data_IF_874685412913
#
_entry.id   IF_874685412913
#
_cell.length_a   1.000
_cell.length_b   1.000
_cell.length_c   1.000
_cell.angle_alpha   90.00
_cell.angle_beta   90.00
_cell.angle_gamma   90.00
#
_symmetry.space_group_name_H-M   'P 1'
#
loop_
_entity.id
_entity.type
_entity.pdbx_description
1 polymer ?
#
# COMPACT_ATOMS: atom_id res chain seq x y z
N UNK A 1 1.12 -5.45 11.65
CA UNK A 1 1.16 -6.68 12.92
C UNK A 1 1.12 -5.78 14.37
N UNK A 2 0.05 -6.42 15.12
CA UNK A 2 -0.09 -5.29 16.26
C UNK A 2 1.63 -6.55 17.20
N UNK A 3 1.68 -7.74 16.92
CA UNK A 3 2.77 -7.99 17.61
C UNK A 3 4.39 -8.48 16.48
N UNK A 4 5.29 -7.43 16.79
CA UNK A 4 6.05 -7.68 15.54
C UNK A 4 7.24 -9.04 15.50
N UNK A 5 6.99 -9.89 17.17
CA UNK A 5 7.31 -11.30 17.21
C UNK A 5 7.15 -12.21 15.40
N UNK A 6 6.04 -11.77 15.38
CA UNK A 6 5.41 -12.90 14.19
C UNK A 6 5.95 -12.11 12.90
N UNK A 7 6.45 -11.33 13.24
CA UNK A 7 7.58 -10.91 11.70
C UNK A 7 8.66 -11.78 11.45
N UNK A 8 8.88 -12.20 10.76
CA UNK A 8 10.04 -13.09 10.44
C UNK A 8 10.56 -12.63 8.93
N UNK A 9 10.89 -11.71 8.79
CA UNK A 9 12.19 -11.36 7.46
C UNK A 9 12.96 -12.44 6.85
N UNK A 10 13.73 -13.18 7.43
CA UNK A 10 14.46 -14.20 7.35
C UNK A 10 13.93 -15.60 6.82
N UNK A 11 13.20 -15.44 7.49
CA UNK A 11 11.56 -16.83 6.58
C UNK A 11 11.06 -16.14 5.69
N UNK A 12 10.79 -15.34 5.67
CA UNK A 12 9.71 -14.55 4.14
C UNK A 12 11.20 -14.86 2.78
N UNK A 13 12.09 -14.03 3.55
CA UNK A 13 13.39 -14.24 2.13
C UNK A 13 13.24 -15.65 1.96
N UNK A 14 13.67 -16.90 2.54
CA UNK A 14 13.98 -18.07 2.43
C UNK A 14 12.43 -18.59 1.38
N UNK A 15 11.31 -18.23 1.69
CA UNK A 15 10.29 -19.02 1.10
C UNK A 15 9.93 -18.12 -0.27
N UNK A 16 10.79 -17.21 -0.41
CA UNK A 16 10.30 -16.12 -1.60
C UNK A 16 11.25 -16.93 -2.56
N UNK A 17 12.52 -16.91 -2.30
CA UNK A 17 13.52 -17.83 -2.91
C UNK A 17 13.68 -19.25 -3.49
N UNK A 18 12.96 -19.99 -2.48
CA UNK A 18 12.03 -21.23 -2.94
C UNK A 18 11.54 -21.25 -3.94
N UNK A 19 10.42 -20.61 -4.33
CA UNK A 19 9.10 -20.31 -4.76
C UNK A 19 9.14 -19.15 -5.98
N UNK A 20 10.38 -18.87 -6.38
CA UNK A 20 10.55 -17.67 -7.46
C UNK A 20 9.54 -17.40 -8.65
N UNK A 21 8.74 -18.78 -9.24
CA UNK A 21 8.03 -19.62 -10.29
C UNK A 21 6.55 -18.90 -9.71
N UNK A 22 5.76 -18.59 -8.30
CA UNK A 22 5.05 -18.29 -7.65
C UNK A 22 4.82 -17.07 -7.09
N UNK A 23 5.81 -16.83 -6.64
CA UNK A 23 5.87 -15.54 -5.39
C UNK A 23 6.12 -14.25 -6.18
N UNK A 24 5.29 -13.51 -6.41
CA UNK A 24 5.44 -12.16 -6.85
C UNK A 24 5.81 -10.83 -6.10
N UNK A 25 5.88 -11.17 -5.02
CA UNK A 25 6.08 -9.78 -3.95
C UNK A 25 5.22 -10.22 -2.54
N UNK A 26 5.72 -9.31 -1.78
CA UNK A 26 5.18 -9.37 -0.19
C UNK A 26 3.64 -8.24 0.22
N UNK A 27 3.38 -8.87 0.88
CA UNK A 27 1.39 -7.95 0.73
C UNK A 27 2.03 -7.54 2.42
N UNK A 28 1.90 -6.48 2.43
CA UNK A 28 1.52 -5.76 3.85
C UNK A 28 0.24 -5.26 4.04
N UNK A 29 -0.86 -5.55 5.03
CA UNK A 29 -2.01 -4.74 5.90
C UNK A 29 -1.59 -3.71 6.65
N UNK A 30 -1.44 -2.62 6.08
CA UNK A 30 -1.56 -1.48 7.23
C UNK A 30 -2.70 -0.97 7.72
N UNK A 31 -3.59 -1.21 8.92
CA UNK A 31 -4.55 -0.41 9.73
C UNK A 31 -4.70 -0.89 11.00
N UNK A 32 -4.92 0.07 11.60
CA UNK A 32 -4.91 0.03 13.07
C UNK A 32 -5.44 -1.55 13.81
N UNK A 33 -6.02 -2.11 13.35
CA UNK A 33 -6.56 -3.58 14.21
C UNK A 33 -5.36 -4.88 13.70
N UNK A 34 -4.74 -4.53 12.67
CA UNK A 34 -3.36 -5.02 12.13
C UNK A 34 -1.91 -4.96 12.60
N UNK A 35 -2.09 -3.82 12.40
CA UNK A 35 -0.68 -3.22 12.77
C UNK A 35 -0.35 -1.86 13.52
N UNK A 36 -1.43 -0.99 13.72
CA UNK A 36 -1.23 -0.19 14.51
C UNK A 36 -0.39 0.28 15.06
N UNK A 37 0.28 1.10 15.78
CA UNK A 37 1.74 1.92 16.32
C UNK A 37 2.78 1.63 15.03
N UNK A 38 2.37 -0.18 14.78
CA UNK A 38 3.46 -0.62 14.07
C UNK A 38 3.70 -0.61 12.68
N UNK A 39 2.56 0.04 12.34
CA UNK A 39 2.70 0.43 10.71
C UNK A 39 4.03 0.44 9.77
N UNK A 40 4.96 1.72 10.36
CA UNK A 40 5.95 1.76 9.50
C UNK A 40 7.22 0.80 9.60
N UNK A 41 7.17 0.11 10.75
CA UNK A 41 8.14 -0.72 11.47
C UNK A 41 7.48 -1.98 10.92
N UNK A 42 6.21 -2.43 10.46
CA UNK A 42 5.93 -3.74 9.69
C UNK A 42 6.44 -2.98 8.06
N UNK A 43 6.03 -1.99 7.66
CA UNK A 43 6.33 -2.05 5.73
C UNK A 43 8.18 -1.96 5.87
N UNK A 44 8.92 -1.48 6.94
CA UNK A 44 10.29 -1.35 6.70
C UNK A 44 10.58 -2.73 6.93
N UNK A 45 9.80 -3.80 7.75
CA UNK A 45 10.33 -5.36 7.52
C UNK A 45 10.40 -6.05 6.04
N UNK A 46 9.04 -5.48 5.94
CA UNK A 46 8.42 -6.24 4.58
C UNK A 46 9.37 -5.63 3.46
N UNK A 47 9.70 -4.06 3.38
CA UNK A 47 10.26 -3.80 2.20
C UNK A 47 11.44 -4.47 2.69
N UNK A 48 12.46 -4.76 3.49
CA UNK A 48 13.75 -5.23 3.73
C UNK A 48 13.76 -6.63 3.17
N UNK A 49 13.07 -7.21 3.09
CA UNK A 49 12.19 -8.72 2.48
C UNK A 49 12.35 -8.83 1.03
N UNK A 50 11.49 -8.06 0.72
CA UNK A 50 10.82 -7.70 -0.93
C UNK A 50 12.34 -7.51 -1.13
N UNK A 51 12.91 -6.60 -0.83
CA UNK A 51 14.42 -5.63 -1.80
C UNK A 51 15.75 -6.91 -1.40
N UNK A 52 15.58 -7.66 -0.72
CA UNK A 52 16.80 -8.73 -0.47
C UNK A 52 16.74 -9.67 -1.24
N UNK A 53 15.50 -10.45 -1.96
CA UNK A 53 14.82 -10.66 -3.38
C UNK A 53 14.88 -10.13 -4.48
N UNK A 54 14.46 -8.58 -4.91
CA UNK A 54 14.09 -8.22 -5.79
C UNK A 54 12.81 -8.28 -6.28
N UNK A 55 11.85 -8.16 -5.22
CA UNK A 55 10.36 -8.21 -5.14
C UNK A 55 9.94 -6.85 -4.85
N UNK A 56 9.05 -6.39 -5.25
CA UNK A 56 7.83 -5.31 -4.55
C UNK A 56 7.31 -6.04 -3.77
N UNK A 57 6.74 -4.22 -3.25
CA UNK A 57 5.02 -4.55 -1.29
C UNK A 57 4.21 -4.22 -2.08
N UNK A 58 3.17 -4.97 -1.80
CA UNK A 58 2.26 -4.42 -2.19
C UNK A 58 1.04 -4.30 -0.69
N UNK A 59 1.18 -3.01 -0.30
CA UNK A 59 0.27 -2.36 0.63
C UNK A 59 -1.08 -1.89 0.33
N UNK A 60 -1.76 -2.58 1.68
CA UNK A 60 -3.18 -2.02 2.23
C UNK A 60 -2.95 -1.06 2.92
N UNK A 61 -3.85 0.01 2.47
CA UNK A 61 -4.19 1.30 3.13
C UNK A 61 -5.61 1.57 3.08
N UNK A 62 -6.14 2.25 4.56
CA UNK A 62 -7.52 2.09 4.88
C UNK A 62 -7.38 2.22 6.72
N UNK A 63 -7.86 3.23 7.61
CA UNK A 63 -7.70 2.95 8.86
C UNK A 63 -6.50 2.49 9.27
N UNK A 64 -5.31 3.42 8.50
CA UNK A 64 -3.93 3.25 8.77
C UNK A 64 -3.80 4.06 10.25
N UNK A 65 -2.76 3.99 10.99
CA UNK A 65 -2.26 4.82 12.25
C UNK A 65 -1.21 5.84 11.79
N UNK A 66 -0.20 5.01 10.61
CA UNK A 66 0.33 6.62 9.59
C UNK A 66 -0.25 7.03 8.96
N UNK A 67 0.02 7.91 8.17
CA UNK A 67 -0.48 8.85 7.32
C UNK A 67 -0.13 8.21 6.05
N UNK A 68 -1.16 8.82 4.96
CA UNK A 68 -0.65 8.27 3.71
C UNK A 68 0.92 8.50 3.20
N UNK A 69 1.28 9.58 3.58
CA UNK A 69 2.49 10.74 3.34
C UNK A 69 3.42 9.64 3.85
N UNK A 70 3.29 9.43 5.01
CA UNK A 70 4.58 8.95 5.71
C UNK A 70 4.79 7.35 4.96
N UNK A 71 4.10 6.73 4.85
CA UNK A 71 3.94 5.47 4.07
C UNK A 71 4.16 5.65 2.66
N UNK A 72 3.78 6.42 1.84
CA UNK A 72 4.39 6.74 0.25
C UNK A 72 5.87 6.86 0.48
N UNK A 73 6.40 7.86 0.99
CA UNK A 73 7.64 8.03 1.85
C UNK A 73 8.52 7.37 1.88
N UNK A 74 7.98 5.66 2.39
CA UNK A 74 8.97 4.34 1.94
C UNK A 74 8.64 3.66 0.89
N UNK A 75 7.74 4.18 0.26
CA UNK A 75 7.51 3.30 -1.00
C UNK A 75 7.76 3.62 -2.17
N UNK A 76 8.77 2.87 -3.22
CA UNK A 76 9.46 3.41 -4.27
C UNK A 76 8.72 2.42 -5.95
N UNK A 77 9.65 2.61 -6.68
CA UNK A 77 9.70 2.41 -8.03
C UNK A 77 8.99 0.46 -8.03
N UNK A 78 7.48 0.44 -8.42
CA UNK A 78 6.87 -1.32 -8.71
C UNK A 78 6.49 -1.37 -7.23
N UNK A 79 6.43 -1.09 -6.18
CA UNK A 79 5.49 -1.15 -5.46
C UNK A 79 4.34 -0.74 -5.36
N UNK A 80 3.25 -1.20 -4.77
CA UNK A 80 1.69 -1.42 -5.32
C UNK A 80 1.20 -0.48 -3.97
N UNK A 81 0.67 0.65 -3.80
CA UNK A 81 -0.24 1.14 -3.42
C UNK A 81 -1.79 0.61 -3.57
N UNK A 82 -2.80 -0.08 -2.59
CA UNK A 82 -3.77 -0.71 -3.00
C UNK A 82 -4.71 -0.19 -2.17
N UNK A 83 -6.12 -0.06 -2.46
CA UNK A 83 -6.90 0.59 -1.61
C UNK A 83 -7.08 2.19 -2.07
N UNK A 84 -6.80 2.70 -2.90
CA UNK A 84 -5.83 4.11 -3.77
C UNK A 84 -7.24 4.67 -3.47
N UNK A 85 -8.48 4.48 -3.43
CA UNK A 85 -9.89 5.18 -3.65
C UNK A 85 -10.88 4.61 -2.64
N UNK A 86 -10.75 4.71 -1.31
CA UNK A 86 -11.00 4.23 -0.35
C UNK A 86 -11.40 5.63 0.02
N UNK A 87 -13.01 5.57 0.94
CA UNK A 87 -13.17 7.14 1.33
C UNK A 87 -13.22 7.14 3.05
N UNK A 88 -12.14 6.20 3.68
CA UNK A 88 -11.78 6.69 4.85
C UNK A 88 -10.90 7.55 5.68
N UNK A 89 -10.92 7.76 6.62
CA UNK A 89 -9.60 9.10 7.00
C UNK A 89 -8.62 8.62 6.38
N UNK A 90 -7.48 9.44 6.57
CA UNK A 90 -6.19 9.12 6.10
C UNK A 90 -5.84 8.77 4.70
N UNK A 91 -6.89 9.27 3.65
CA UNK A 91 -6.91 8.51 1.95
C UNK A 91 -5.91 9.40 1.95
N UNK A 92 -6.18 9.58 0.24
CA UNK A 92 -5.33 10.00 -0.76
C UNK A 92 -5.88 11.34 -0.85
N UNK A 93 -6.93 12.38 -0.52
CA UNK A 93 -7.65 13.72 -0.59
C UNK A 93 -7.26 14.48 0.39
N UNK A 94 -6.86 15.31 0.54
CA UNK A 94 -7.26 16.44 1.58
C UNK A 94 -8.09 16.83 1.62
N UNK A 95 -8.70 17.51 2.67
CA UNK A 95 -10.40 18.28 3.16
C UNK A 95 -10.76 18.96 2.32
N UNK A 96 -10.08 19.69 1.34
CA UNK A 96 -10.74 20.57 0.29
C UNK A 96 -10.92 19.28 -1.11
N UNK A 97 -10.89 18.03 -0.92
CA UNK A 97 -10.79 17.48 -2.01
C UNK A 97 -9.59 17.44 -2.81
N UNK A 98 -8.55 17.71 -3.10
CA UNK A 98 -7.43 17.84 -3.90
C UNK A 98 -6.55 16.63 -3.32
N UNK A 99 -6.09 16.17 -4.10
CA UNK A 99 -5.11 15.26 -4.53
C UNK A 99 -3.88 15.45 -3.72
N UNK A 100 -3.26 15.27 -2.80
CA UNK A 100 -1.84 15.02 -1.98
C UNK A 100 -0.87 15.09 -2.97
N UNK A 101 -0.27 16.19 -2.50
CA UNK A 101 1.02 15.93 -3.24
C UNK A 101 2.07 15.09 -2.88
N UNK A 102 2.02 14.39 -2.17
CA UNK A 102 2.94 13.02 -2.12
C UNK A 102 2.50 11.55 -2.83
N UNK A 103 1.03 12.22 -3.23
CA UNK A 103 0.80 11.16 -4.07
C UNK A 103 1.48 10.84 -5.34
N UNK A 104 1.13 12.20 -5.82
CA UNK A 104 1.82 12.83 -7.46
C UNK A 104 3.08 12.45 -7.47
N UNK A 105 3.97 12.47 -6.40
CA UNK A 105 5.37 12.44 -6.28
C UNK A 105 5.74 10.89 -6.04
N UNK A 106 4.91 10.85 -5.40
CA UNK A 106 5.17 8.68 -5.19
C UNK A 106 4.81 8.22 -7.00
N UNK A 107 3.85 8.88 -7.71
CA UNK A 107 3.55 7.77 -9.00
C UNK A 107 4.54 8.20 -9.96
N UNK A 108 5.48 9.31 -9.76
CA UNK A 108 6.37 9.93 -10.77
C UNK A 108 7.82 9.40 -10.46
N UNK A 109 7.31 8.93 -8.93
CA UNK A 109 9.10 7.70 -8.46
C UNK A 109 8.59 6.62 -8.69
N UNK A 110 7.27 6.05 -9.56
CA UNK A 110 7.03 4.94 -9.68
C UNK A 110 6.71 3.70 -9.09
N UNK A 111 5.81 4.70 -7.97
CA UNK A 111 4.97 3.99 -7.34
C UNK A 111 3.35 3.64 -7.82
N UNK A 112 2.45 2.35 -8.45
CA UNK A 112 1.68 2.17 -8.93
C UNK A 112 0.22 2.20 -8.26
N UNK A 113 -0.71 2.69 -8.78
CA UNK A 113 -2.12 2.87 -7.67
C UNK A 113 -3.02 1.54 -8.07
N UNK A 114 -3.20 0.92 -7.11
CA UNK A 114 -3.81 -0.19 -7.40
C UNK A 114 -5.75 -0.03 -6.53
N UNK A 115 -6.73 -0.14 -7.41
CA UNK A 115 -8.01 0.35 -7.09
C UNK A 115 -8.14 -0.62 -5.80
N UNK A 116 -8.21 -2.35 -5.84
CA UNK A 116 -8.26 -3.13 -4.73
C UNK A 116 -9.60 -2.81 -4.31
N UNK A 117 -11.15 -2.81 -5.19
CA UNK A 117 -11.90 -2.46 -4.84
C UNK A 117 -13.17 -2.69 -3.02
N UNK A 118 -12.69 -4.08 -3.40
CA UNK A 118 -13.14 -4.63 -1.65
C UNK A 118 -14.81 -4.52 -1.44
N UNK A 119 -15.08 -5.27 -0.65
CA UNK A 119 -16.82 -5.25 -0.04
C UNK A 119 -16.59 -3.22 0.80
N UNK A 120 -15.70 -2.78 1.13
CA UNK A 120 -15.78 -1.58 2.12
C UNK A 120 -14.21 -0.53 1.34
N UNK A 121 -13.32 -0.64 0.29
CA UNK A 121 -12.28 -0.24 0.39
C UNK A 121 -12.24 0.83 -0.80
N UNK A 122 -13.40 1.34 -1.81
CA UNK A 122 -13.57 2.12 -2.86
C UNK A 122 -14.79 3.33 -2.70
N UNK A 123 -14.76 3.83 -2.48
CA UNK A 123 -15.71 5.72 -2.87
C UNK A 123 -15.93 6.32 -4.23
N UNK A 124 -16.45 5.71 -5.24
CA UNK A 124 -16.85 6.85 -6.16
C UNK A 124 -16.32 8.40 -6.52
N UNK A 125 -16.80 8.88 -5.44
CA UNK A 125 -16.42 10.64 -4.84
C UNK A 125 -15.06 10.78 -4.99
N UNK A 126 -14.84 9.64 -4.21
CA UNK A 126 -12.72 9.94 -4.58
C UNK A 126 -12.27 9.48 -5.47
N UNK A 127 -12.61 7.85 -5.90
CA UNK A 127 -12.02 7.96 -7.34
C UNK A 127 -12.38 9.44 -8.59
N UNK A 128 -13.54 9.75 -8.66
CA UNK A 128 -13.93 10.92 -9.14
C UNK A 128 -13.05 11.96 -9.58
N UNK A 129 -12.83 12.73 -7.94
CA UNK A 129 -12.17 13.25 -8.29
C UNK A 129 -10.92 13.22 -8.21
N UNK A 130 -9.94 12.67 -8.06
CA UNK A 130 -8.84 11.87 -8.39
C UNK A 130 -8.68 11.88 -9.78
N UNK A 131 -9.71 11.13 -10.61
CA UNK A 131 -9.41 11.28 -11.95
C UNK A 131 -9.35 12.74 -12.32
N UNK A 132 -10.69 13.20 -12.14
CA UNK A 132 -10.56 14.89 -12.34
C UNK A 132 -9.05 15.31 -12.08
N UNK A 133 -8.87 15.44 -11.43
CA UNK A 133 -7.49 15.73 -11.23
C UNK A 133 -6.06 15.18 -11.83
N UNK A 134 -6.45 14.32 -12.30
CA UNK A 134 -5.56 13.18 -13.85
C UNK A 134 -4.79 12.54 -12.87
N UNK A 135 -4.87 11.64 -12.05
CA UNK A 135 -4.69 11.00 -11.04
C UNK A 135 -5.61 9.43 -11.41
N UNK A 136 -4.72 8.44 -12.00
CA UNK A 136 -5.28 7.57 -12.87
C UNK A 136 -4.97 6.11 -11.82
N UNK A 137 -6.06 5.07 -11.65
CA UNK A 137 -5.32 3.81 -11.37
C UNK A 137 -3.94 3.41 -12.17
N UNK A 138 -2.58 2.93 -11.97
CA UNK A 138 -2.24 1.72 -12.47
C UNK A 138 -2.63 0.37 -12.98
N UNK A 139 -3.63 -0.18 -11.95
CA UNK A 139 -5.03 -1.48 -11.79
C UNK A 139 -6.16 -1.12 -11.22
N UNK A 140 -6.77 -1.92 -12.21
CA UNK A 140 -8.12 -1.97 -11.63
C UNK A 140 -8.74 -3.74 -10.59
N UNK A 141 -8.36 -3.86 -9.87
CA UNK A 141 -8.75 -5.02 -9.04
C UNK A 141 -9.48 -4.97 -7.96
N UNK A 142 -10.09 -6.31 -7.79
CA UNK A 142 -11.65 -6.90 -6.72
C UNK A 142 -11.32 -6.68 -5.40
N UNK A 143 -10.13 -7.17 -5.15
CA UNK A 143 -9.94 -7.64 -3.90
C UNK A 143 -11.46 -9.17 -3.11
N UNK A 144 -11.71 -9.73 -4.01
CA UNK A 144 -12.48 -11.13 -3.73
C UNK A 144 -11.78 -11.79 -3.22
N UNK A 145 -12.71 -12.66 -1.99
CA UNK A 145 -12.22 -13.41 -1.37
C UNK A 145 -13.12 -14.41 -0.82
#
# INVERSE_FOLDING_TARGET
MLNLAYANPKMAIRTMEQNRDVILGVKVRLSRNIAGENDLKVLGLAKEAAAAVGLPVMVHIGDTHSSVEQILAMMGKGDVLSYTFHGREGGILDSNGRVLPAVRAAVERGVRLDVGHGAGSFSFDVAEKALQQGVLPGTISSELH
#
